data_IF_322551567112
#
_entry.id   IF_322551567112
#
_cell.length_a   1.000
_cell.length_b   1.000
_cell.length_c   1.000
_cell.angle_alpha   90.00
_cell.angle_beta   90.00
_cell.angle_gamma   90.00
#
_symmetry.space_group_name_H-M   'P 1'
#
loop_
_entity.id
_entity.type
_entity.pdbx_description
1 polymer ?
#
# COMPACT_ATOMS: atom_id res chain seq x y z
N UNK A 1 14.20 -0.15 -12.80
CA UNK A 1 13.32 -0.64 -11.01
C UNK A 1 12.81 0.57 -10.40
N UNK A 2 11.31 0.50 -10.29
CA UNK A 2 10.59 1.46 -9.63
C UNK A 2 10.17 1.13 -8.31
N UNK A 3 10.19 1.89 -7.13
CA UNK A 3 9.38 1.44 -5.97
C UNK A 3 8.36 2.58 -5.96
N UNK A 4 6.97 1.88 -5.39
CA UNK A 4 5.88 2.61 -5.59
C UNK A 4 5.48 2.43 -3.86
N UNK A 5 5.51 3.54 -3.26
CA UNK A 5 5.38 3.72 -1.98
C UNK A 5 4.11 4.27 -1.39
N UNK A 6 2.77 3.96 -1.35
CA UNK A 6 1.42 4.32 -0.37
C UNK A 6 2.06 4.61 0.95
N UNK A 7 1.78 5.87 1.69
CA UNK A 7 2.25 6.57 2.87
C UNK A 7 0.48 6.88 3.35
N UNK A 8 -0.02 6.17 4.58
CA UNK A 8 -0.95 6.79 5.14
C UNK A 8 -0.66 7.23 6.53
N UNK A 9 -1.68 8.44 7.14
CA UNK A 9 -1.65 8.69 8.37
C UNK A 9 -3.09 7.49 8.65
N UNK A 10 -2.65 6.82 9.45
CA UNK A 10 -3.85 6.09 10.50
C UNK A 10 -4.90 6.55 11.47
N UNK A 11 -5.66 6.01 11.45
CA UNK A 11 -6.41 6.83 12.93
C UNK A 11 -6.02 6.33 13.97
N UNK A 12 -5.77 7.24 15.00
CA UNK A 12 -5.72 6.35 16.77
C UNK A 12 -5.79 5.38 16.76
N UNK A 13 -5.12 4.25 16.63
CA UNK A 13 -5.29 2.76 17.45
C UNK A 13 -5.47 1.92 16.44
N UNK A 14 -5.32 2.55 15.22
CA UNK A 14 -5.47 2.01 14.24
C UNK A 14 -4.45 1.45 13.15
N UNK A 15 -3.11 1.76 13.20
CA UNK A 15 -2.06 1.44 12.83
C UNK A 15 -1.72 0.06 12.35
N UNK A 16 -1.90 -0.84 13.56
CA UNK A 16 -1.72 -1.84 13.58
C UNK A 16 -2.61 -2.80 12.38
N UNK A 17 -3.86 -2.61 12.62
CA UNK A 17 -4.81 -3.45 11.45
C UNK A 17 -4.87 -2.88 10.69
N UNK A 18 -4.36 -1.87 10.12
CA UNK A 18 -4.34 -0.97 8.30
C UNK A 18 -3.04 -1.47 7.64
N UNK A 19 -1.42 -1.61 8.72
CA UNK A 19 -0.45 -2.23 8.45
C UNK A 19 -0.83 -4.38 8.15
N UNK A 20 -1.92 -4.82 9.02
CA UNK A 20 -2.10 -6.16 8.50
C UNK A 20 -2.85 -6.08 6.99
N UNK A 21 -3.83 -5.35 7.15
CA UNK A 21 -4.59 -5.59 5.84
C UNK A 21 -3.60 -5.18 4.95
N UNK A 22 -3.20 -4.29 4.54
CA UNK A 22 -1.97 -3.39 3.55
C UNK A 22 -1.12 -5.15 3.47
N UNK A 23 -1.01 -5.84 3.93
CA UNK A 23 -0.16 -6.65 3.71
C UNK A 23 -0.73 -7.96 2.77
N UNK A 24 -2.14 -7.69 3.70
CA UNK A 24 -3.10 -8.76 2.67
C UNK A 24 -3.69 -7.79 1.08
N UNK A 25 -3.43 -7.05 1.38
CA UNK A 25 -4.06 -6.53 0.35
C UNK A 25 -2.90 -6.64 -1.18
N UNK A 26 -1.69 -6.77 -0.31
CA UNK A 26 -0.80 -7.01 -1.41
C UNK A 26 -0.38 -8.23 -1.90
N UNK A 27 -0.62 -9.17 -1.05
CA UNK A 27 -0.52 -10.62 -1.20
C UNK A 27 -1.76 -10.84 -2.20
N UNK A 28 -2.73 -10.14 -2.05
CA UNK A 28 -3.95 -10.53 -3.02
C UNK A 28 -3.65 -9.93 -4.42
N UNK A 29 -2.83 -8.88 -4.07
CA UNK A 29 -2.80 -8.52 -5.94
C UNK A 29 -1.61 -8.79 -6.46
N UNK A 30 -1.06 -9.64 -5.58
CA UNK A 30 0.43 -10.30 -6.53
C UNK A 30 1.51 -9.50 -6.49
N UNK A 31 1.58 -8.54 -5.27
CA UNK A 31 2.61 -7.01 -5.69
C UNK A 31 4.36 -8.00 -5.26
N UNK A 32 5.10 -7.56 -5.85
CA UNK A 32 6.51 -8.18 -5.83
C UNK A 32 7.43 -7.26 -4.67
N UNK A 33 7.72 -7.64 -3.66
CA UNK A 33 8.35 -7.06 -2.38
C UNK A 33 7.43 -6.17 -1.77
N UNK A 34 6.69 -6.82 -1.18
CA UNK A 34 5.86 -5.97 -0.59
C UNK A 34 6.61 -6.07 0.40
N UNK A 35 6.86 -4.63 1.36
CA UNK A 35 7.24 -4.14 3.07
C UNK A 35 6.11 -3.20 3.57
N UNK A 36 5.84 -3.80 4.26
CA UNK A 36 5.06 -3.11 5.13
C UNK A 36 5.59 -2.50 6.24
N UNK A 37 5.50 -0.99 6.97
CA UNK A 37 6.55 -0.65 8.20
C UNK A 37 5.16 0.18 8.53
N UNK A 38 5.62 0.33 9.96
CA UNK A 38 5.06 1.15 10.78
C UNK A 38 6.16 2.43 11.46
N UNK A 39 5.65 3.57 11.86
CA UNK A 39 6.64 4.42 12.30
C UNK A 39 7.20 4.10 13.97
N UNK A 40 8.55 4.03 13.81
CA UNK A 40 8.89 3.91 14.96
C UNK A 40 10.10 5.55 15.56
N UNK A 41 10.05 6.63 14.55
CA UNK A 41 10.14 7.53 14.99
C UNK A 41 9.46 8.28 13.93
N UNK A 42 8.91 9.32 14.01
CA UNK A 42 8.34 10.56 13.30
C UNK A 42 6.67 10.99 13.47
N UNK A 43 6.18 10.74 12.21
CA UNK A 43 5.35 11.21 12.47
C UNK A 43 3.70 9.96 13.05
N UNK A 44 3.15 10.55 14.23
CA UNK A 44 2.39 9.57 14.50
C UNK A 44 1.27 8.68 13.99
N UNK A 45 1.37 7.33 14.06
CA UNK A 45 0.46 6.34 13.25
C UNK A 45 0.84 6.54 11.48
N UNK A 46 1.96 6.52 11.58
CA UNK A 46 2.73 6.58 9.89
C UNK A 46 3.03 5.10 9.44
N UNK A 47 1.48 5.00 8.43
CA UNK A 47 1.81 3.09 7.97
C UNK A 47 2.31 3.32 6.80
N UNK A 48 3.43 2.61 6.07
CA UNK A 48 3.90 2.71 4.38
C UNK A 48 3.79 1.28 4.06
N UNK A 49 3.70 1.23 2.67
CA UNK A 49 3.45 0.17 2.16
C UNK A 49 4.02 0.28 0.63
N UNK A 50 5.55 -0.39 0.84
CA UNK A 50 6.23 -0.32 -0.84
C UNK A 50 6.25 -1.65 -1.47
N UNK A 51 6.35 -1.25 -2.89
CA UNK A 51 6.47 -2.46 -3.57
C UNK A 51 7.09 -2.28 -4.75
N UNK A 52 7.73 -3.37 -5.59
CA UNK A 52 8.43 -2.96 -6.84
C UNK A 52 8.01 -3.56 -8.19
N UNK A 53 8.15 -2.26 -8.99
CA UNK A 53 7.10 -2.35 -10.36
C UNK A 53 8.91 -2.39 -11.50
N UNK A 54 8.77 -2.20 -12.60
CA UNK A 54 9.75 -2.15 -13.67
C UNK A 54 9.28 -1.26 -14.16
N UNK A 55 8.50 -0.43 -14.62
CA UNK A 55 7.80 0.95 -15.35
C UNK A 55 6.87 1.29 -14.47
N UNK A 56 6.43 2.95 -14.76
CA UNK A 56 5.56 3.30 -14.47
C UNK A 56 3.93 2.80 -15.38
N UNK A 57 4.32 2.51 -16.85
CA UNK A 57 3.81 1.20 -17.29
C UNK A 57 3.03 0.72 -16.78
N UNK A 58 3.33 -0.42 -16.10
CA UNK A 58 3.25 -1.96 -15.37
C UNK A 58 2.54 -1.22 -14.18
N UNK A 59 3.33 -0.42 -13.39
CA UNK A 59 2.19 0.21 -12.51
C UNK A 59 0.77 0.72 -12.85
N UNK A 60 0.45 1.58 -13.90
CA UNK A 60 -0.80 1.83 -14.28
C UNK A 60 -1.58 0.36 -14.65
N UNK A 61 -0.67 -0.67 -15.40
CA UNK A 61 -1.66 -2.38 -15.74
C UNK A 61 -1.70 -2.65 -14.13
N UNK A 62 -1.37 -2.57 -13.37
CA UNK A 62 -1.52 -3.21 -12.05
C UNK A 62 -2.96 -2.43 -11.13
N UNK A 63 -2.66 -1.12 -11.60
CA UNK A 63 -3.78 -0.43 -10.74
C UNK A 63 -5.36 -0.51 -11.49
N UNK A 64 -5.36 -0.54 -12.62
CA UNK A 64 -6.19 -1.16 -14.00
C UNK A 64 -6.81 -3.12 -13.10
N UNK A 65 -5.63 -3.71 -13.16
CA UNK A 65 -6.18 -5.19 -12.52
C UNK A 65 -6.71 -5.37 -11.13
N UNK A 66 -6.17 -4.22 -10.56
CA UNK A 66 -6.55 -4.31 -8.42
C UNK A 66 -8.02 -3.68 -9.18
N UNK A 67 -8.37 -2.82 -9.81
CA UNK A 67 -9.69 -1.99 -9.51
C UNK A 67 -10.72 -3.45 -10.29
N UNK A 68 -10.31 -4.38 -10.96
CA UNK A 68 -11.25 -5.25 -11.86
C UNK A 68 -11.48 -6.74 -10.71
N UNK A 69 -10.18 -6.66 -9.87
CA UNK A 69 -9.89 -8.01 -9.45
C UNK A 69 -10.89 -8.29 -8.26
N UNK A 70 -12.06 -9.31 -8.25
CA UNK A 70 -12.67 -9.54 -6.75
C UNK A 70 -12.24 -10.07 -5.75
N UNK A 71 -10.75 -10.38 -6.00
CA UNK A 71 -9.78 -11.41 -4.68
C UNK A 71 -9.23 -9.80 -3.98
N UNK A 72 -8.80 -9.00 -5.12
CA UNK A 72 -7.90 -7.62 -4.64
C UNK A 72 -8.88 -6.71 -3.56
N UNK A 73 -10.05 -6.73 -4.39
CA UNK A 73 -11.39 -5.91 -3.92
C UNK A 73 -11.38 -6.08 -2.52
N UNK A 74 -11.60 -7.91 -2.77
CA UNK A 74 -11.94 -8.05 -1.28
C UNK A 74 -11.13 -7.68 0.14
N UNK A 75 -10.16 -7.76 -0.27
CA UNK A 75 -9.05 -7.74 0.43
C UNK A 75 -8.46 -6.35 0.64
N UNK A 76 -8.87 -5.31 0.50
CA UNK A 76 -8.75 -3.89 0.46
C UNK A 76 -10.48 -3.24 0.69
N UNK A 77 -11.43 -4.06 0.94
CA UNK A 77 -12.64 -3.97 1.86
C UNK A 77 -12.30 -3.15 3.41
N UNK A 78 -13.16 -1.65 3.24
CA UNK A 78 -13.17 -1.00 4.31
C UNK A 78 -11.62 -0.09 5.16
N UNK A 79 -10.35 -0.62 4.07
CA UNK A 79 -9.27 -0.56 4.40
C UNK A 79 -8.94 1.57 4.58
N UNK A 80 -10.27 1.84 3.51
CA UNK A 80 -9.83 3.62 3.83
C UNK A 80 -10.71 3.95 4.98
N UNK A 81 -11.38 2.86 6.06
CA UNK A 81 -11.63 4.03 7.08
C UNK A 81 -10.93 3.54 8.40
N UNK A 82 -9.85 3.06 7.87
CA UNK A 82 -8.48 3.02 9.37
C UNK A 82 -7.34 4.61 9.28
N UNK A 83 -7.47 5.43 8.15
CA UNK A 83 -6.93 6.10 7.77
C UNK A 83 -7.52 7.84 7.89
N UNK A 84 -6.69 8.36 7.73
CA UNK A 84 -6.98 10.24 7.74
C UNK A 84 -6.64 10.45 6.73
N UNK A 85 -5.30 10.45 5.95
CA UNK A 85 -4.40 10.67 5.19
C UNK A 85 -3.84 9.89 4.40
N UNK A 86 -3.48 9.81 2.86
CA UNK A 86 -2.89 9.12 1.85
C UNK A 86 -2.25 9.83 0.96
N UNK A 87 -0.94 9.33 0.55
CA UNK A 87 -0.31 9.63 -1.11
C UNK A 87 0.39 8.36 -1.77
N UNK A 88 0.70 8.69 -2.56
CA UNK A 88 1.51 7.67 -3.34
C UNK A 88 3.17 8.41 -3.96
N UNK A 89 3.24 7.51 -4.15
CA UNK A 89 4.93 8.06 -4.52
C UNK A 89 5.47 7.56 -5.25
N UNK A 90 6.03 7.48 -6.79
CA UNK A 90 6.75 6.61 -6.94
C UNK A 90 8.49 6.74 -7.27
N UNK A 91 9.54 6.27 -6.98
CA UNK A 91 10.68 6.65 -7.02
C UNK A 91 11.69 4.94 -8.09
N UNK A 92 12.33 6.08 -8.65
CA UNK A 92 13.22 5.22 -9.37
C UNK A 92 14.79 5.06 -8.60
N UNK A 93 15.23 3.49 -8.89
CA UNK A 93 16.53 3.03 -7.79
C UNK A 93 17.41 3.60 -9.08
N UNK A 94 18.49 4.49 -8.43
CA UNK A 94 19.53 5.01 -9.14
C UNK A 94 21.04 3.96 -9.39
#
# INVERSE_FOLDING_TARGET
MIIVRNSFIARPGQAGKLAAQLKEMGNAASLRNVRVMTDLTGDFNHVIMEHDVESASEFEQLMMQYASDPKAREAAKGYTDLWTTGHRELFRIV
#
